data_IF_200091642868
#
_entry.id   IF_200091642868
#
_cell.length_a   1.000
_cell.length_b   1.000
_cell.length_c   1.000
_cell.angle_alpha   90.00
_cell.angle_beta   90.00
_cell.angle_gamma   90.00
#
_symmetry.space_group_name_H-M   'P 1'
#
loop_
_entity.id
_entity.type
_entity.pdbx_description
1 polymer ?
#
# COMPACT_ATOMS: atom_id res chain seq x y z
N UNK A 1 1.06 -3.24 35.35
CA UNK A 1 1.21 -4.12 34.92
C UNK A 1 -0.26 -4.69 34.10
N UNK A 2 -0.69 -3.18 33.47
CA UNK A 2 -2.31 -3.10 32.98
C UNK A 2 -2.40 -2.49 31.94
N UNK A 3 -1.58 -2.31 30.83
CA UNK A 3 -1.45 -1.23 29.79
C UNK A 3 -1.82 -2.19 28.26
N UNK A 4 -1.38 -3.33 28.45
CA UNK A 4 -1.43 -3.90 27.25
C UNK A 4 -2.97 -4.34 26.33
N UNK A 5 -3.96 -4.32 27.23
CA UNK A 5 -5.07 -4.49 26.26
C UNK A 5 -5.62 -3.23 25.68
N UNK A 6 -5.19 -1.66 25.79
CA UNK A 6 -5.61 -0.43 25.49
C UNK A 6 -4.96 -0.40 24.41
N UNK A 7 -3.33 -0.43 24.51
CA UNK A 7 -2.76 -0.85 23.21
C UNK A 7 -3.01 -1.24 21.96
N UNK A 8 -3.42 -2.49 22.41
CA UNK A 8 -3.80 -3.50 21.24
C UNK A 8 -4.83 -2.83 20.70
N UNK A 9 -6.62 -2.14 21.11
CA UNK A 9 -7.15 -1.83 21.04
C UNK A 9 -7.32 -0.46 19.97
N UNK A 10 -6.15 0.47 20.49
CA UNK A 10 -5.96 1.85 19.81
C UNK A 10 -4.96 0.94 18.73
N UNK A 11 -4.23 0.36 18.06
CA UNK A 11 -3.81 -0.39 17.44
C UNK A 11 -4.93 -0.60 15.87
N UNK A 12 -5.80 -1.46 16.66
CA UNK A 12 -6.74 -2.05 15.52
C UNK A 12 -7.37 -0.50 15.34
N UNK A 13 -7.81 0.39 15.97
CA UNK A 13 -8.31 1.17 15.87
C UNK A 13 -7.65 1.85 14.38
N UNK A 14 -6.89 2.08 15.04
CA UNK A 14 -5.84 2.90 13.54
C UNK A 14 -5.94 1.78 12.26
N UNK A 15 -5.60 0.89 12.53
CA UNK A 15 -5.62 -0.01 11.42
C UNK A 15 -6.94 -0.19 10.77
N UNK A 16 -8.20 -0.03 11.26
CA UNK A 16 -9.30 0.09 10.71
C UNK A 16 -9.82 1.40 10.28
N UNK A 17 -8.72 2.86 10.60
CA UNK A 17 -8.98 4.01 9.89
C UNK A 17 -8.37 3.92 8.71
N UNK A 18 -7.38 3.53 8.74
CA UNK A 18 -6.26 3.56 7.73
C UNK A 18 -7.06 2.48 6.60
N UNK A 19 -7.59 1.17 6.82
CA UNK A 19 -8.15 -0.03 5.83
C UNK A 19 -9.67 1.03 5.33
N UNK A 20 -10.31 1.80 5.70
CA UNK A 20 -11.39 2.21 5.91
C UNK A 20 -11.19 4.11 4.70
N UNK A 21 -9.63 4.42 4.94
CA UNK A 21 -9.55 5.24 4.15
C UNK A 21 -9.16 4.66 2.63
N UNK A 22 -8.20 3.67 2.94
CA UNK A 22 -7.70 2.96 1.84
C UNK A 22 -9.41 2.54 0.79
N UNK A 23 -10.30 2.26 1.27
CA UNK A 23 -11.38 2.04 0.41
C UNK A 23 -12.49 2.78 0.21
N UNK A 24 -11.96 4.09 0.70
CA UNK A 24 -12.32 5.28 0.35
C UNK A 24 -11.57 6.17 -0.65
N UNK A 25 -10.57 5.30 -1.68
CA UNK A 25 -9.83 5.92 -2.49
C UNK A 25 -8.98 7.64 -1.64
N UNK A 26 -8.94 7.44 -0.43
CA UNK A 26 -7.69 8.61 0.41
C UNK A 26 -6.68 7.71 0.82
N UNK A 27 -5.85 8.04 0.10
CA UNK A 27 -4.45 7.19 -0.41
C UNK A 27 -3.62 7.70 0.84
N UNK A 28 -3.48 9.21 1.19
CA UNK A 28 -2.65 10.09 2.09
C UNK A 28 -3.12 9.93 3.82
N UNK A 29 -4.55 9.89 3.40
CA UNK A 29 -4.88 9.28 4.67
C UNK A 29 -4.69 8.00 5.20
N UNK A 30 -5.01 7.07 4.55
CA UNK A 30 -4.45 5.36 4.72
C UNK A 30 -2.98 5.42 5.24
N UNK A 31 -2.05 6.14 3.86
CA UNK A 31 -0.77 5.97 4.35
C UNK A 31 -0.35 6.62 6.10
N UNK A 32 -1.01 7.87 6.33
CA UNK A 32 -1.00 8.05 7.52
C UNK A 32 -0.93 7.31 8.75
N UNK A 33 -2.05 6.80 8.80
CA UNK A 33 -2.70 5.73 9.49
C UNK A 33 -1.59 4.29 9.33
N UNK A 34 -1.76 3.92 8.26
CA UNK A 34 -0.65 2.81 8.10
C UNK A 34 0.87 2.84 8.65
N UNK A 35 1.48 3.98 8.08
CA UNK A 35 2.45 4.07 9.18
C UNK A 35 2.74 4.19 10.72
N UNK A 36 1.40 5.02 10.84
CA UNK A 36 1.09 4.98 12.58
C UNK A 36 0.85 3.52 13.25
N UNK A 37 0.35 2.66 11.94
CA UNK A 37 0.11 1.41 13.16
C UNK A 37 1.49 0.13 12.98
N UNK A 38 1.89 0.44 11.82
CA UNK A 38 3.41 -0.01 11.88
C UNK A 38 4.01 0.49 12.85
N UNK A 39 4.44 1.67 12.78
CA UNK A 39 5.32 2.37 14.25
C UNK A 39 4.85 1.47 15.80
N UNK A 40 3.36 2.00 15.87
CA UNK A 40 3.17 1.22 17.10
C UNK A 40 3.22 -0.50 17.22
N UNK A 41 3.03 -0.95 16.04
CA UNK A 41 3.22 -2.25 16.02
C UNK A 41 4.49 -3.25 16.63
N UNK A 42 5.85 -1.95 16.49
CA UNK A 42 6.78 -2.75 16.75
C UNK A 42 7.14 -2.86 18.46
N UNK A 43 6.54 -2.46 19.26
CA UNK A 43 6.30 -2.56 20.47
C UNK A 43 5.70 -3.12 21.03
N UNK A 44 4.83 -4.18 20.53
CA UNK A 44 3.43 -4.93 20.83
C UNK A 44 4.01 -6.20 19.83
N UNK A 45 4.13 -6.39 18.76
CA UNK A 45 4.43 -7.62 18.51
C UNK A 45 5.48 -8.19 17.86
N UNK A 46 6.71 -7.40 18.08
CA UNK A 46 8.23 -7.92 17.50
C UNK A 46 8.05 -7.41 16.14
N UNK A 47 9.72 -7.98 15.90
CA UNK A 47 9.69 -7.13 13.88
C UNK A 47 9.57 -8.65 12.98
N UNK A 48 9.37 -9.46 13.14
CA UNK A 48 8.61 -10.29 12.36
C UNK A 48 7.70 -11.31 12.46
N UNK A 49 6.86 -10.56 12.50
CA UNK A 49 4.78 -10.99 12.76
C UNK A 49 4.55 -11.06 11.26
N UNK A 50 3.23 -12.06 11.20
CA UNK A 50 2.62 -11.67 9.96
C UNK A 50 2.02 -10.30 9.91
N UNK A 51 1.51 -9.80 10.94
CA UNK A 51 0.50 -8.79 11.37
C UNK A 51 1.81 -7.35 10.75
N UNK A 52 2.60 -7.51 10.95
CA UNK A 52 3.65 -6.30 10.82
C UNK A 52 3.79 -6.80 9.18
N UNK A 53 4.84 -7.80 8.60
CA UNK A 53 4.42 -8.06 7.32
C UNK A 53 2.95 -7.08 6.41
N UNK A 54 1.90 -7.22 7.16
CA UNK A 54 0.66 -6.93 6.74
C UNK A 54 0.87 -5.08 6.76
N UNK A 55 1.40 -5.01 7.66
CA UNK A 55 0.94 -3.25 7.86
C UNK A 55 2.20 -2.91 6.73
N UNK A 56 3.41 -3.19 6.79
CA UNK A 56 4.28 -2.91 5.78
C UNK A 56 3.87 -2.89 4.20
N UNK A 57 2.76 -4.00 4.02
CA UNK A 57 2.19 -4.15 2.60
C UNK A 57 1.15 -3.59 2.08
N UNK A 58 0.32 -2.55 3.66
CA UNK A 58 -1.01 -1.75 3.16
C UNK A 58 0.29 -0.68 3.12
N UNK A 59 0.85 -0.03 3.96
CA UNK A 59 1.42 1.43 3.83
C UNK A 59 1.97 1.16 2.49
N UNK A 60 2.99 0.37 2.27
CA UNK A 60 4.03 0.08 0.93
C UNK A 60 2.40 0.71 -0.32
N UNK A 61 1.55 -0.31 -0.26
CA UNK A 61 0.00 0.24 -1.50
C UNK A 61 -0.58 1.20 -1.21
N UNK A 62 -0.79 2.04 -0.06
CA UNK A 62 -0.85 3.20 0.32
C UNK A 62 -0.45 3.94 -0.41
N UNK A 63 1.69 4.40 -0.56
CA UNK A 63 2.09 5.26 -1.01
C UNK A 63 2.15 4.98 -2.37
N UNK A 64 2.00 3.61 -2.73
CA UNK A 64 1.75 3.39 -4.58
C UNK A 64 0.76 4.47 -5.39
N UNK A 65 -0.47 4.44 -4.18
CA UNK A 65 -1.76 4.77 -4.62
C UNK A 65 -1.84 6.29 -4.40
N UNK A 66 -0.67 7.16 -3.72
CA UNK A 66 -0.88 8.02 -3.58
C UNK A 66 -0.18 9.22 -4.67
N UNK A 67 0.65 7.99 -5.18
CA UNK A 67 1.48 9.09 -6.54
C UNK A 67 0.95 8.60 -8.11
N UNK A 68 0.31 10.09 -8.72
CA UNK A 68 0.04 10.04 -9.69
C UNK A 68 0.41 9.13 -11.06
N UNK A 69 -0.27 8.42 -11.37
CA UNK A 69 0.54 7.83 -12.69
C UNK A 69 0.83 8.50 -13.79
N UNK A 70 1.73 8.98 -14.31
CA UNK A 70 2.67 9.65 -15.27
C UNK A 70 2.30 8.90 -16.70
N UNK A 71 1.50 9.02 -17.20
CA UNK A 71 1.29 8.71 -18.35
C UNK A 71 -0.03 8.71 -19.43
N UNK A 72 -0.45 9.25 -20.44
CA UNK A 72 -1.51 9.34 -21.28
C UNK A 72 -2.53 8.31 -21.01
N UNK A 73 -2.34 6.91 -20.87
CA UNK A 73 -3.33 5.86 -20.58
C UNK A 73 -2.50 5.16 -19.74
N UNK A 74 -3.16 4.89 -18.40
CA UNK A 74 -2.77 3.40 -17.55
C UNK A 74 -2.64 2.34 -18.21
N UNK A 75 -1.95 1.44 -18.41
CA UNK A 75 -2.52 0.26 -18.93
C UNK A 75 -3.17 -0.84 -18.06
N UNK A 76 -2.58 -0.13 -16.54
CA UNK A 76 -3.46 -0.97 -15.82
C UNK A 76 -4.81 -0.22 -15.52
N UNK A 77 -5.14 0.36 -15.89
CA UNK A 77 -6.65 1.64 -15.92
C UNK A 77 -7.54 0.65 -15.65
N UNK A 78 -7.58 -0.93 -16.22
CA UNK A 78 -8.38 -1.77 -16.89
C UNK A 78 -8.05 -2.78 -15.78
N UNK A 79 -6.82 -3.24 -15.13
CA UNK A 79 -6.92 -3.81 -14.39
C UNK A 79 -7.80 -3.62 -12.54
N UNK A 80 -8.09 -4.78 -12.23
CA UNK A 80 -8.16 -4.57 -10.31
C UNK A 80 -7.51 -3.73 -10.17
N UNK A 81 -7.32 -3.12 -9.27
CA UNK A 81 -6.43 -2.63 -7.93
C UNK A 81 -6.09 -3.75 -7.23
N UNK A 82 -5.06 -4.23 -6.52
CA UNK A 82 -5.02 -4.88 -5.31
C UNK A 82 -5.79 -4.82 -4.17
N UNK A 83 -6.24 -3.58 -4.17
CA UNK A 83 -7.14 -2.58 -3.36
C UNK A 83 -8.78 -3.37 -3.52
N UNK A 84 -8.97 -3.43 -4.88
CA UNK A 84 -9.92 -3.48 -5.29
C UNK A 84 -10.66 -4.98 -4.72
N UNK A 85 -9.56 -6.07 -4.75
CA UNK A 85 -9.62 -7.17 -4.05
C UNK A 85 -10.17 -7.54 -2.92
N UNK A 86 -9.99 -6.50 -1.95
CA UNK A 86 -10.09 -6.25 -0.59
C UNK A 86 -11.34 -5.99 -0.38
N UNK A 87 -12.06 -5.25 -1.40
CA UNK A 87 -13.25 -4.18 -1.40
C UNK A 87 -14.52 -4.67 -2.56
N UNK A 88 -14.39 -5.64 -3.56
CA UNK A 88 -15.31 -6.11 -4.39
C UNK A 88 -16.17 -6.61 -3.54
N UNK A 89 -17.08 -6.23 -3.02
CA UNK A 89 -18.60 -6.44 -2.83
C UNK A 89 -19.35 -5.32 -3.98
N UNK A 90 -19.43 -4.37 -3.73
CA UNK A 90 -20.53 -3.57 -3.87
C UNK A 90 -20.03 -1.89 -4.48
N UNK A 91 -19.29 -2.11 -5.65
CA UNK A 91 -19.19 -0.94 -5.99
C UNK A 91 -18.80 -0.88 -7.60
N UNK A 92 -19.34 -0.22 -8.73
CA UNK A 92 -19.45 -0.18 -10.20
C UNK A 92 -17.63 0.54 -10.71
N UNK A 93 -17.53 -0.56 -11.80
CA UNK A 93 -16.33 -0.12 -12.41
C UNK A 93 -15.50 1.23 -13.02
N UNK A 94 -16.52 2.12 -12.54
CA UNK A 94 -16.14 3.06 -13.44
C UNK A 94 -15.98 4.72 -12.44
N UNK A 95 -15.22 4.68 -12.05
CA UNK A 95 -14.94 6.18 -10.76
C UNK A 95 -13.36 6.57 -10.48
N UNK A 96 -12.24 6.24 -11.34
CA UNK A 96 -10.69 6.87 -10.97
C UNK A 96 -10.24 7.38 -11.93
N UNK A 97 -10.36 7.41 -12.75
CA UNK A 97 -9.55 8.45 -13.97
C UNK A 97 -9.67 9.71 -14.04
N UNK A 98 -10.16 10.44 -12.68
CA UNK A 98 -10.61 12.18 -12.53
C UNK A 98 -9.65 12.34 -11.29
N UNK A 99 -8.88 11.57 -10.74
CA UNK A 99 -8.38 11.48 -9.00
C UNK A 99 -6.97 12.36 -9.37
N UNK A 100 -5.93 12.48 -10.27
CA UNK A 100 -4.44 11.92 -10.28
C UNK A 100 -4.37 13.66 -11.17
N UNK A 101 -4.88 15.02 -11.23
CA UNK A 101 -4.45 15.92 -12.04
C UNK A 101 -3.27 16.66 -10.76
N UNK A 102 -2.34 15.88 -10.24
CA UNK A 102 -0.95 16.31 -9.92
C UNK A 102 0.30 16.61 -10.46
N UNK A 103 1.28 17.28 -11.09
CA UNK A 103 2.26 17.70 -10.93
C UNK A 103 3.27 17.12 -9.69
N UNK A 104 3.74 16.31 -9.84
CA UNK A 104 4.14 16.02 -9.29
C UNK A 104 6.01 15.75 -9.44
N UNK A 105 7.28 16.47 -8.74
CA UNK A 105 8.52 16.38 -9.69
C UNK A 105 9.09 15.34 -9.52
N UNK A 106 9.62 15.47 -11.00
CA UNK A 106 10.23 13.67 -10.97
C UNK A 106 10.93 13.02 -10.24
N UNK A 107 11.56 13.95 -8.99
CA UNK A 107 12.16 14.07 -8.07
C UNK A 107 11.37 12.87 -7.07
N UNK A 108 10.32 13.88 -6.14
CA UNK A 108 9.43 13.03 -5.25
C UNK A 108 8.62 12.10 -5.99
N UNK A 109 8.39 11.57 -7.08
CA UNK A 109 7.63 10.72 -7.90
C UNK A 109 8.88 9.64 -7.22
N UNK A 110 10.06 9.74 -7.99
CA UNK A 110 11.04 8.65 -7.82
C UNK A 110 10.93 8.27 -6.14
N UNK A 111 11.54 9.19 -5.56
CA UNK A 111 11.55 8.95 -4.21
C UNK A 111 10.50 8.29 -3.47
N UNK A 112 8.85 8.74 -3.66
CA UNK A 112 7.79 8.36 -3.20
C UNK A 112 7.84 6.68 -3.74
N UNK A 113 8.07 6.46 -5.22
CA UNK A 113 8.31 5.29 -5.75
C UNK A 113 9.28 4.28 -4.85
N UNK A 114 10.59 5.16 -4.50
CA UNK A 114 11.20 4.00 -3.70
C UNK A 114 10.62 4.00 -2.17
N UNK A 115 10.19 4.57 -1.83
CA UNK A 115 9.71 4.38 -0.34
C UNK A 115 8.30 3.21 -0.15
N UNK A 116 7.76 3.41 -1.64
CA UNK A 116 6.32 2.29 -1.26
C UNK A 116 7.31 1.21 -2.12
N UNK A 117 8.29 0.69 -2.64
CA UNK A 117 9.15 0.12 -3.04
C UNK A 117 9.71 -1.15 -1.55
N UNK A 118 10.23 0.13 -0.82
CA UNK A 118 10.97 -0.64 0.19
C UNK A 118 10.05 -0.69 1.21
N UNK A 119 8.87 -0.64 1.47
CA UNK A 119 7.82 -1.09 2.37
C UNK A 119 7.68 -2.55 1.82
N UNK A 120 6.91 -2.45 0.78
CA UNK A 120 6.28 -3.93 0.12
C UNK A 120 7.70 -5.40 0.10
N UNK A 121 9.22 -4.50 -0.14
CA UNK A 121 10.42 -5.63 -0.14
C UNK A 121 10.11 -5.92 1.45
N UNK A 122 10.17 -5.44 2.26
CA UNK A 122 10.48 -5.75 4.10
C UNK A 122 8.95 -6.80 4.08
N UNK A 123 7.48 -6.36 3.60
CA UNK A 123 6.62 -7.53 3.52
C UNK A 123 7.60 -8.37 3.27
N UNK A 124 7.52 -8.78 1.80
CA UNK A 124 8.17 -10.02 1.26
C UNK A 124 8.95 -10.93 1.96
N UNK A 125 9.90 -9.97 2.38
CA UNK A 125 11.18 -10.63 3.51
C UNK A 125 10.84 -11.68 4.83
N UNK A 126 9.39 -11.01 5.03
CA UNK A 126 8.61 -11.34 6.36
C UNK A 126 8.17 -12.59 5.56
N UNK A 127 7.42 -12.37 4.91
CA UNK A 127 6.38 -13.56 4.20
C UNK A 127 7.05 -14.57 3.90
N UNK A 128 8.15 -14.56 3.07
CA UNK A 128 8.71 -15.14 1.85
C UNK A 128 8.71 -17.10 2.69
N UNK A 129 9.09 -16.85 3.83
CA UNK A 129 9.38 -17.96 4.74
C UNK A 129 8.15 -18.82 5.21
N UNK A 130 7.03 -17.55 5.40
CA UNK A 130 5.80 -18.35 5.67
C UNK A 130 5.10 -19.63 4.73
N UNK A 131 4.58 -20.57 5.15
CA UNK A 131 4.26 -21.44 3.67
C UNK A 131 2.43 -20.88 4.17
N UNK A 132 1.72 -20.93 4.48
CA UNK A 132 0.12 -20.52 4.65
C UNK A 132 -0.09 -18.88 4.21
N UNK A 133 1.02 -18.23 3.75
CA UNK A 133 0.13 -16.82 3.68
C UNK A 133 0.70 -16.78 2.14
N UNK A 134 -0.18 -17.57 1.21
CA UNK A 134 -0.31 -17.43 -0.32
C UNK A 134 -1.02 -16.45 -0.95
N UNK A 135 -1.81 -15.97 -0.17
CA UNK A 135 -2.78 -14.73 -0.89
C UNK A 135 -1.70 -13.67 -0.29
N UNK A 136 -1.25 -13.15 0.58
CA UNK A 136 -0.37 -12.06 1.06
C UNK A 136 0.85 -11.74 0.62
N UNK A 137 1.67 -13.03 0.15
CA UNK A 137 2.72 -13.26 -0.84
C UNK A 137 2.06 -12.64 -2.48
N UNK A 138 0.75 -13.43 -2.89
CA UNK A 138 0.57 -12.96 -4.14
C UNK A 138 0.31 -11.46 -4.77
N UNK A 139 -0.39 -11.32 -3.08
CA UNK A 139 -0.35 -9.34 -3.38
C UNK A 139 0.54 -9.06 -3.16
N UNK A 140 1.54 -9.24 -2.41
CA UNK A 140 2.92 -7.86 -2.27
C UNK A 140 3.78 -8.38 -3.66
N UNK A 141 3.76 -9.33 -4.19
CA UNK A 141 3.90 -9.58 -5.60
C UNK A 141 3.71 -8.81 -6.79
N UNK A 142 2.56 -8.78 -6.49
CA UNK A 142 1.26 -7.62 -7.55
C UNK A 142 1.88 -6.56 -7.49
N UNK A 143 1.68 -5.86 -6.05
CA UNK A 143 1.99 -4.78 -5.45
C UNK A 143 3.77 -3.95 -6.23
N UNK A 144 4.54 -5.10 -6.06
CA UNK A 144 5.97 -5.13 -6.57
C UNK A 144 5.71 -4.99 -7.77
N UNK A 145 5.23 -5.73 -8.54
CA UNK A 145 4.90 -6.11 -9.72
C UNK A 145 4.64 -3.97 -10.83
N UNK A 146 3.73 -3.88 -10.16
CA UNK A 146 3.52 -2.19 -9.97
C UNK A 146 3.97 -0.98 -9.56
N UNK A 147 4.76 -1.48 -8.98
CA UNK A 147 6.00 -0.29 -8.56
C UNK A 147 7.03 -0.61 -9.95
N UNK A 148 7.38 -2.09 -10.49
CA UNK A 148 8.07 -2.00 -11.69
C UNK A 148 8.10 -1.51 -12.77
N UNK A 149 6.71 -1.79 -12.74
CA UNK A 149 5.70 -1.26 -13.91
C UNK A 149 5.97 0.26 -14.13
N UNK A 150 5.65 0.76 -13.17
CA UNK A 150 5.19 2.42 -12.73
C UNK A 150 7.09 3.26 -13.12
N UNK A 151 7.46 2.52 -12.25
CA UNK A 151 9.35 2.98 -12.92
C UNK A 151 9.43 3.16 -14.06
N UNK A 152 9.11 1.63 -14.58
CA UNK A 152 9.85 1.41 -16.31
C UNK A 152 9.45 2.61 -16.72
N UNK A 153 7.95 2.94 -16.93
CA UNK A 153 7.01 3.95 -17.74
C UNK A 153 7.73 5.60 -17.57
N UNK A 154 8.33 5.64 -16.17
CA UNK A 154 8.65 7.15 -16.34
C UNK A 154 10.04 7.32 -16.59
N UNK A 155 10.65 6.10 -17.28
CA UNK A 155 11.73 5.93 -18.13
C UNK A 155 11.17 6.36 -19.31
N UNK A 156 10.25 6.15 -19.88
CA UNK A 156 9.88 6.29 -21.69
C UNK A 156 8.85 7.65 -21.53
N UNK A 157 8.86 8.19 -20.71
CA UNK A 157 7.94 9.80 -20.66
C UNK A 157 8.88 10.56 -20.83
N UNK A 158 10.45 10.44 -21.24
CA UNK A 158 11.36 11.56 -21.63
C UNK A 158 11.97 12.11 -22.88
N UNK A 159 10.71 11.24 -24.21
CA UNK A 159 11.61 11.22 -25.29
C UNK A 159 10.67 12.09 -26.21
#
# INVERSE_FOLDING_TARGET
MDDIPDATARLISIINRGSSALKNAHFDKAARYFKKARDASVHLQGERTLERSLLHHLYGVSLLYEIPFQGDDDPLEFLPREADYYLAKDRPYSSYSKLYSGTVSQEDYTNQMEAAQKELKIAWSILENESNCLIEKANTLCALGEVALRRGLARFSCF
#
